data_IF_243634319262
#
_entry.id   IF_243634319262
#
_cell.length_a   1.000
_cell.length_b   1.000
_cell.length_c   1.000
_cell.angle_alpha   90.00
_cell.angle_beta   90.00
_cell.angle_gamma   90.00
#
_symmetry.space_group_name_H-M   'P 1'
#
loop_
_entity.id
_entity.type
_entity.pdbx_description
1 polymer ?
#
# COMPACT_ATOMS: atom_id res chain seq x y z
N UNK A 1 5.70 15.96 -14.71
CA UNK A 1 6.67 16.41 -13.94
C UNK A 1 7.18 17.41 -13.61
N UNK A 2 8.04 18.45 -13.04
CA UNK A 2 7.99 19.70 -12.96
C UNK A 2 8.61 20.62 -13.80
N UNK A 3 7.82 21.90 -13.94
CA UNK A 3 8.21 23.19 -14.95
C UNK A 3 9.81 23.08 -14.44
N UNK A 4 10.77 22.79 -16.02
CA UNK A 4 12.18 23.31 -15.69
C UNK A 4 13.05 24.57 -15.04
N UNK A 5 11.81 25.77 -15.46
CA UNK A 5 12.00 27.24 -15.29
C UNK A 5 12.01 27.43 -13.76
N UNK A 6 11.49 26.02 -12.81
CA UNK A 6 10.73 26.43 -11.34
C UNK A 6 12.07 26.57 -10.58
N UNK A 7 12.91 27.40 -9.80
CA UNK A 7 13.96 27.37 -8.96
C UNK A 7 13.29 26.77 -7.48
N UNK A 8 13.84 25.79 -7.09
CA UNK A 8 13.09 25.24 -6.07
C UNK A 8 13.91 25.07 -4.78
N UNK A 9 13.83 25.02 -3.49
CA UNK A 9 14.44 24.92 -2.66
C UNK A 9 14.52 23.72 -1.96
N UNK A 10 15.26 22.87 -2.11
CA UNK A 10 16.00 21.59 -1.10
C UNK A 10 16.55 21.69 -0.19
N UNK A 11 15.86 21.31 0.71
CA UNK A 11 17.08 20.94 2.04
C UNK A 11 17.27 19.50 2.14
N UNK A 12 18.55 19.62 2.91
CA UNK A 12 19.70 18.39 2.81
C UNK A 12 20.31 18.25 4.25
N UNK A 13 19.81 17.16 5.11
CA UNK A 13 20.76 16.94 6.35
C UNK A 13 21.40 15.87 6.12
N UNK A 14 22.81 16.30 6.12
CA UNK A 14 23.92 15.06 6.07
C UNK A 14 24.12 14.31 6.95
N UNK A 15 23.86 14.38 8.37
CA UNK A 15 23.61 13.75 9.28
C UNK A 15 22.39 13.03 9.36
N UNK A 16 21.73 13.54 8.86
CA UNK A 16 20.12 12.34 8.97
C UNK A 16 19.66 11.84 7.58
N UNK A 17 20.82 12.02 7.03
CA UNK A 17 20.83 11.74 5.35
C UNK A 17 19.18 11.98 5.10
N UNK A 18 18.92 13.13 5.12
CA UNK A 18 16.98 13.69 4.96
C UNK A 18 17.26 14.84 3.91
N UNK A 19 16.22 15.03 2.65
CA UNK A 19 16.23 15.15 1.97
C UNK A 19 14.67 16.08 1.58
N UNK A 20 14.37 16.84 2.19
CA UNK A 20 13.39 17.59 1.74
C UNK A 20 13.22 18.97 0.49
N UNK A 21 11.96 18.82 -0.40
CA UNK A 21 11.88 19.34 -1.35
C UNK A 21 10.75 20.12 -1.23
N UNK A 22 10.55 21.86 -1.54
CA UNK A 22 9.40 22.39 -1.72
C UNK A 22 8.62 22.11 -2.50
N UNK A 23 8.48 20.67 -3.58
CA UNK A 23 7.61 20.61 -4.52
C UNK A 23 6.46 20.20 -3.77
N UNK A 24 6.71 19.49 -2.68
CA UNK A 24 5.86 18.40 -1.75
C UNK A 24 5.41 17.26 -2.42
N UNK A 25 5.84 16.93 -3.27
CA UNK A 25 6.05 15.42 -4.37
C UNK A 25 5.90 14.08 -3.51
N UNK A 26 7.51 14.14 -2.69
CA UNK A 26 7.16 13.39 -1.42
C UNK A 26 6.34 13.45 -0.19
N UNK A 27 5.90 14.40 -0.65
CA UNK A 27 5.13 14.36 1.07
C UNK A 27 2.92 13.95 0.19
N UNK A 28 3.09 14.32 -1.24
CA UNK A 28 1.69 13.87 -1.89
C UNK A 28 1.80 12.54 -2.18
N UNK A 29 2.81 12.26 -3.08
CA UNK A 29 2.96 11.11 -4.19
C UNK A 29 3.80 9.54 -3.39
N UNK A 30 4.31 9.94 -2.46
CA UNK A 30 6.18 9.45 -1.95
C UNK A 30 6.77 9.06 -2.74
N UNK A 31 7.27 10.03 -3.46
CA UNK A 31 7.72 9.99 -5.14
C UNK A 31 9.02 11.03 -4.64
N UNK A 32 9.98 10.64 -4.99
CA UNK A 32 11.40 11.53 -5.33
C UNK A 32 11.37 12.02 -5.95
N UNK A 33 10.76 13.31 -6.19
CA UNK A 33 10.90 14.71 -7.85
C UNK A 33 12.51 14.56 -8.12
N UNK A 34 12.54 15.47 -9.33
CA UNK A 34 13.72 15.33 -9.73
C UNK A 34 14.90 16.33 -9.32
N UNK A 35 14.52 17.16 -8.38
CA UNK A 35 15.35 18.43 -7.47
C UNK A 35 15.76 17.29 -6.54
N UNK A 36 15.04 15.94 -5.76
CA UNK A 36 15.81 15.50 -4.99
C UNK A 36 17.07 14.78 -5.20
N UNK A 37 16.70 13.70 -6.61
CA UNK A 37 17.92 13.28 -7.38
C UNK A 37 19.02 14.21 -7.75
N UNK A 38 18.31 15.07 -8.44
CA UNK A 38 19.27 16.62 -8.54
C UNK A 38 20.86 16.74 -7.32
N UNK A 39 20.03 16.68 -5.90
CA UNK A 39 21.02 16.94 -5.17
C UNK A 39 21.51 15.86 -4.59
N UNK A 40 20.86 14.62 -4.63
CA UNK A 40 21.45 13.10 -4.31
C UNK A 40 22.75 13.07 -5.26
N UNK A 41 22.77 13.37 -6.79
CA UNK A 41 23.75 13.66 -7.72
C UNK A 41 25.22 14.69 -7.43
N UNK A 42 24.24 15.72 -6.97
CA UNK A 42 25.22 16.60 -6.05
C UNK A 42 26.60 15.71 -5.03
N UNK A 43 25.41 15.78 -4.07
CA UNK A 43 26.26 14.91 -2.66
C UNK A 43 26.99 13.34 -2.94
N UNK A 44 27.07 13.23 -4.33
CA UNK A 44 28.15 11.63 -4.82
C UNK A 44 27.08 10.63 -3.96
N UNK A 45 25.78 10.67 -4.08
CA UNK A 45 25.14 9.50 -2.97
C UNK A 45 24.99 7.84 -4.27
N UNK A 46 25.90 7.08 -3.41
CA UNK A 46 25.86 5.87 -4.57
C UNK A 46 24.73 4.90 -4.15
N UNK A 47 23.52 5.75 -3.27
CA UNK A 47 22.60 4.92 -2.97
C UNK A 47 21.70 5.60 -2.59
N UNK A 48 20.28 5.48 -2.49
CA UNK A 48 19.18 6.02 -2.56
C UNK A 48 18.61 6.04 -0.99
N UNK A 49 18.58 6.96 -0.13
CA UNK A 49 18.60 6.89 1.49
C UNK A 49 16.96 6.09 1.79
N UNK A 50 17.33 5.70 2.93
CA UNK A 50 16.02 4.42 3.08
C UNK A 50 14.96 5.21 3.64
N UNK A 51 14.94 6.61 3.49
CA UNK A 51 13.94 7.70 4.21
C UNK A 51 13.18 7.64 3.12
N UNK A 52 13.92 7.26 2.10
CA UNK A 52 13.45 8.03 0.51
C UNK A 52 12.65 6.51 0.02
N UNK A 53 12.66 5.46 0.43
CA UNK A 53 11.96 4.44 0.20
C UNK A 53 11.26 3.61 1.12
N UNK A 54 9.53 3.68 0.11
CA UNK A 54 8.47 3.12 0.90
C UNK A 54 8.63 1.75 0.80
N UNK A 55 7.60 1.24 1.79
CA UNK A 55 7.52 -0.50 1.84
C UNK A 55 6.73 -0.96 1.12
N UNK A 56 5.93 0.27 0.31
CA UNK A 56 4.93 -0.75 -0.85
C UNK A 56 5.72 -0.51 -1.83
N UNK A 57 7.12 -0.11 -2.49
CA UNK A 57 7.87 0.18 -3.39
C UNK A 57 8.84 -1.03 -3.38
N UNK A 58 9.51 -1.61 -2.26
CA UNK A 58 9.68 -2.74 -1.95
C UNK A 58 9.10 -4.11 -2.12
N UNK A 59 9.90 -4.96 -2.87
CA UNK A 59 9.57 -6.31 -3.32
C UNK A 59 9.35 -7.07 -1.24
N UNK A 60 8.22 -7.18 -0.91
CA UNK A 60 8.36 -7.81 -0.36
C UNK A 60 8.45 -9.57 -0.48
N UNK A 61 10.34 -9.70 0.18
CA UNK A 61 10.78 -10.74 0.09
C UNK A 61 10.59 -11.31 1.10
N UNK A 62 9.64 -12.44 1.52
CA UNK A 62 8.84 -13.03 2.55
C UNK A 62 9.87 -13.39 3.48
N UNK A 63 10.92 -13.34 3.38
CA UNK A 63 12.05 -13.85 4.63
C UNK A 63 12.72 -12.30 5.17
N UNK A 64 12.39 -12.25 6.28
CA UNK A 64 13.03 -11.69 7.52
C UNK A 64 12.46 -11.34 8.58
N UNK A 65 11.57 -12.07 9.30
CA UNK A 65 11.13 -11.65 10.92
C UNK A 65 10.21 -10.69 11.21
N UNK A 66 9.34 -11.11 11.94
CA UNK A 66 7.87 -10.08 12.33
C UNK A 66 6.94 -9.15 11.20
N UNK A 67 6.00 -10.42 10.65
CA UNK A 67 4.47 -10.30 10.44
C UNK A 67 4.38 -11.63 11.00
N UNK A 68 4.18 -11.93 12.50
CA UNK A 68 3.50 -13.28 12.82
C UNK A 68 1.74 -12.96 12.69
N UNK A 69 1.83 -12.84 11.71
CA UNK A 69 0.10 -13.44 10.87
C UNK A 69 0.44 -14.80 10.53
N UNK A 70 0.57 -15.64 11.57
CA UNK A 70 0.26 -17.09 11.12
C UNK A 70 -0.36 -17.60 9.83
N UNK A 71 -0.13 -18.05 8.67
CA UNK A 71 -0.88 -18.67 7.79
C UNK A 71 -2.12 -18.81 8.18
N UNK A 72 -2.39 -19.40 9.16
CA UNK A 72 -3.71 -19.93 9.98
C UNK A 72 -4.86 -18.35 9.87
N UNK A 73 -3.93 -17.58 10.14
CA UNK A 73 -4.99 -15.83 10.31
C UNK A 73 -5.36 -15.76 9.36
N UNK A 74 -4.71 -15.75 8.32
CA UNK A 74 -5.68 -15.46 7.11
C UNK A 74 -6.65 -16.86 6.50
N UNK A 75 -6.15 -17.53 6.10
CA UNK A 75 -7.15 -18.48 6.32
C UNK A 75 -8.56 -18.81 6.96
N UNK A 76 -8.34 -18.40 8.30
CA UNK A 76 -9.26 -18.10 9.37
C UNK A 76 -9.81 -16.88 8.93
N UNK A 77 -9.16 -15.87 9.05
CA UNK A 77 -10.16 -15.21 8.08
C UNK A 77 -10.80 -15.03 7.17
N UNK A 78 -10.55 -15.54 5.92
CA UNK A 78 -11.28 -16.24 5.01
C UNK A 78 -12.92 -16.82 5.31
N UNK A 79 -12.18 -18.23 6.49
CA UNK A 79 -13.67 -18.61 6.83
C UNK A 79 -14.30 -18.13 7.48
N UNK A 80 -14.02 -17.22 8.27
CA UNK A 80 -15.03 -16.15 9.29
C UNK A 80 -15.71 -15.23 7.97
N UNK A 81 -15.39 -14.69 7.12
CA UNK A 81 -15.63 -13.93 6.33
C UNK A 81 -16.80 -14.68 5.32
N UNK A 82 -16.48 -16.20 5.16
CA UNK A 82 -17.01 -16.54 4.16
C UNK A 82 -18.64 -17.26 5.00
N UNK A 83 -18.06 -17.76 6.39
CA UNK A 83 -19.31 -17.56 6.80
C UNK A 83 -20.29 -16.69 7.40
N UNK A 84 -20.15 -15.81 7.74
CA UNK A 84 -20.70 -14.55 7.74
C UNK A 84 -21.59 -14.32 6.75
N UNK A 85 -21.01 -14.37 5.40
CA UNK A 85 -21.75 -14.00 4.10
C UNK A 85 -22.91 -15.26 3.52
N UNK A 86 -22.03 -16.49 4.08
CA UNK A 86 -23.23 -17.58 3.95
C UNK A 86 -24.17 -17.49 4.78
N UNK A 87 -24.24 -17.08 5.83
CA UNK A 87 -25.40 -16.79 7.07
C UNK A 87 -26.42 -15.78 6.34
N UNK A 88 -26.02 -14.44 5.95
CA UNK A 88 -26.78 -13.50 5.65
C UNK A 88 -26.97 -13.56 4.05
N UNK A 89 -26.40 -14.54 3.22
CA UNK A 89 -27.30 -15.40 2.11
C UNK A 89 -28.62 -16.76 2.39
N UNK A 90 -28.25 -17.52 3.02
CA UNK A 90 -29.29 -18.11 3.88
C UNK A 90 -30.20 -17.39 4.38
N UNK A 91 -30.58 -16.29 5.04
CA UNK A 91 -30.90 -15.29 5.70
C UNK A 91 -32.15 -15.27 4.02
N UNK A 92 -31.15 -14.54 3.42
CA UNK A 92 -32.39 -13.94 2.23
C UNK A 92 -32.96 -14.88 1.66
N UNK A 93 -32.43 -16.30 1.30
CA UNK A 93 -33.24 -16.89 0.50
C UNK A 93 -34.26 -17.67 1.44
N UNK A 94 -34.04 -17.94 2.55
CA UNK A 94 -35.33 -18.49 3.61
C UNK A 94 -36.32 -16.50 3.47
N UNK A 95 -35.83 -15.67 3.23
CA UNK A 95 -36.99 -14.71 3.23
C UNK A 95 -37.31 -14.97 1.52
N UNK A 96 -36.82 -15.57 0.83
CA UNK A 96 -37.15 -15.59 -0.67
C UNK A 96 -38.59 -16.69 -0.73
N UNK A 97 -37.96 -17.77 0.22
CA UNK A 97 -39.21 -19.15 0.03
C UNK A 97 -40.30 -18.91 0.21
N UNK A 98 -40.72 -17.57 0.81
CA UNK A 98 -42.52 -17.94 1.39
C UNK A 98 -43.60 -18.00 -0.18
N UNK A 99 -42.77 -18.77 -0.87
CA UNK A 99 -43.92 -19.37 -1.54
C UNK A 99 -43.68 -20.38 -2.13
N UNK A 100 -44.79 -21.94 -1.53
CA UNK A 100 -44.66 -23.10 -1.67
C UNK A 100 -44.72 -23.97 -3.10
N UNK A 101 -44.12 -22.86 -4.44
CA UNK A 101 -44.87 -24.16 -5.81
C UNK A 101 -44.00 -24.31 -6.83
N UNK A 102 -42.70 -23.10 -6.63
CA UNK A 102 -41.57 -23.40 -7.50
C UNK A 102 -40.45 -24.54 -8.06
N UNK A 103 -40.84 -25.25 -6.61
CA UNK A 103 -39.70 -26.72 -7.10
C UNK A 103 -40.56 -28.34 -7.58
N UNK A 104 -40.32 -28.00 -8.73
CA UNK A 104 -41.00 -29.14 -9.94
C UNK A 104 -39.72 -29.22 -10.77
N UNK A 105 -38.47 -30.11 -10.31
CA UNK A 105 -37.63 -30.28 -11.02
C UNK A 105 -38.15 -31.59 -11.97
N UNK A 106 -37.92 -30.50 -13.56
CA UNK A 106 -38.64 -31.19 -14.82
C UNK A 106 -37.26 -32.01 -15.49
#
# INVERSE_FOLDING_TARGET
MGRPDRVLKVLYDSNDRKIECECKMWDSDGIPCSHIFCVMKYEGMEEIPEKLVLRRWCKIVKDCTTLKMGNGSREQARLLRYSALYSALTHVVTLGCEEVEDFVLA
#
